data_IF_053452933925
#
_entry.id   IF_053452933925
#
_cell.length_a   1.000
_cell.length_b   1.000
_cell.length_c   1.000
_cell.angle_alpha   90.00
_cell.angle_beta   90.00
_cell.angle_gamma   90.00
#
_symmetry.space_group_name_H-M   'P 1'
#
loop_
_entity.id
_entity.type
_entity.pdbx_description
1 polymer ?
#
# COMPACT_ATOMS: atom_id res chain seq x y z
N UNK A 1 1.21 9.35 -12.46
CA UNK A 1 1.83 8.51 -11.71
C UNK A 1 1.75 8.93 -10.01
N UNK A 2 0.75 8.06 -9.00
CA UNK A 2 0.58 7.56 -8.05
C UNK A 2 1.47 7.04 -7.00
N UNK A 3 2.25 7.61 -6.29
CA UNK A 3 2.59 6.47 -4.81
C UNK A 3 1.56 5.97 -3.73
N UNK A 4 1.41 4.73 -3.75
CA UNK A 4 0.29 3.99 -2.45
C UNK A 4 1.03 3.81 -1.07
N UNK A 5 0.79 3.44 -0.25
CA UNK A 5 1.95 3.67 1.36
C UNK A 5 0.49 2.44 2.22
N UNK A 6 1.76 2.37 3.45
CA UNK A 6 0.35 1.77 4.32
C UNK A 6 -0.68 2.63 4.85
N UNK A 7 -1.95 1.41 5.03
CA UNK A 7 -3.42 1.78 4.97
C UNK A 7 -3.35 2.46 6.65
N UNK A 8 -2.51 2.16 7.31
CA UNK A 8 -2.65 3.15 8.18
C UNK A 8 -2.36 4.53 8.84
N UNK A 9 -1.97 4.95 7.80
CA UNK A 9 -1.95 7.06 7.08
C UNK A 9 -3.38 7.16 7.19
N UNK A 10 -4.63 6.32 6.49
CA UNK A 10 -5.86 6.57 6.29
C UNK A 10 -6.47 6.95 7.82
N UNK A 11 -5.92 5.75 9.15
CA UNK A 11 -7.07 5.68 9.95
C UNK A 11 -6.42 6.57 11.00
N UNK A 12 -7.16 6.26 12.10
CA UNK A 12 -6.23 7.22 13.48
C UNK A 12 -5.69 6.38 14.05
N UNK A 13 -4.44 7.07 14.88
CA UNK A 13 -3.42 5.90 15.19
C UNK A 13 -3.78 5.59 16.57
N UNK A 14 -3.82 4.12 17.24
CA UNK A 14 -4.28 3.48 17.86
C UNK A 14 -2.73 4.16 19.09
N UNK A 15 -3.64 4.13 19.94
CA UNK A 15 -3.11 4.43 21.20
C UNK A 15 -1.65 3.22 21.58
N UNK A 16 -2.33 1.76 20.83
CA UNK A 16 -1.26 0.66 21.30
C UNK A 16 -1.50 -0.21 19.65
N UNK A 17 -0.35 -0.67 19.56
CA UNK A 17 -0.65 -1.73 18.52
C UNK A 17 -1.21 -2.99 18.85
N UNK A 18 -2.02 -3.10 18.08
CA UNK A 18 -2.69 -4.91 18.20
C UNK A 18 -1.68 -6.06 18.12
N UNK A 19 -1.57 -7.27 19.27
CA UNK A 19 -0.96 -8.40 18.69
C UNK A 19 -0.91 -8.76 17.47
N UNK A 20 -2.11 -8.50 16.70
CA UNK A 20 -2.53 -9.31 15.37
C UNK A 20 -2.46 -8.31 14.63
N UNK A 21 -2.38 -8.24 13.27
CA UNK A 21 -2.57 -7.50 11.81
C UNK A 21 -3.39 -8.70 11.07
N UNK A 22 -4.85 -7.97 11.33
CA UNK A 22 -6.13 -9.12 10.39
C UNK A 22 -6.90 -7.53 9.62
N UNK A 23 -7.52 -8.01 8.99
CA UNK A 23 -8.89 -7.11 8.11
C UNK A 23 -9.15 -6.04 8.90
N UNK A 24 -9.68 -6.34 10.41
CA UNK A 24 -10.26 -5.89 10.82
C UNK A 24 -9.34 -4.54 12.09
N UNK A 25 -7.90 -4.56 11.31
CA UNK A 25 -6.86 -3.60 12.15
C UNK A 25 -7.13 -2.34 12.17
N UNK A 26 -7.76 -2.42 10.75
CA UNK A 26 -8.23 -0.47 10.27
C UNK A 26 -10.06 0.05 10.80
N UNK A 27 -10.86 0.46 11.51
CA UNK A 27 -11.72 -0.09 11.43
C UNK A 27 -12.72 0.61 10.35
N UNK A 28 -12.75 1.53 9.16
CA UNK A 28 -12.75 1.85 8.02
C UNK A 28 -11.73 2.53 6.70
N UNK A 29 -11.73 1.90 6.26
CA UNK A 29 -10.47 2.38 4.92
C UNK A 29 -11.38 2.76 3.76
N UNK A 30 -11.32 4.25 3.76
CA UNK A 30 -12.24 4.94 2.38
C UNK A 30 -11.76 4.21 1.42
N UNK A 31 -12.09 3.88 0.05
CA UNK A 31 -12.12 3.32 -1.27
C UNK A 31 -10.43 3.57 -1.95
N UNK A 32 -9.60 4.52 -1.53
CA UNK A 32 -9.21 5.26 -1.72
C UNK A 32 -8.05 4.48 -3.33
N UNK A 33 -7.99 2.81 -2.82
CA UNK A 33 -7.00 1.90 -3.99
C UNK A 33 -7.91 1.77 -4.78
N UNK A 34 -9.27 1.48 -4.73
CA UNK A 34 -10.32 1.10 -5.80
C UNK A 34 -9.86 2.50 -6.81
N UNK A 35 -10.37 3.99 -6.27
CA UNK A 35 -10.10 5.09 -7.02
C UNK A 35 -9.01 5.01 -7.60
N UNK A 36 -7.79 4.81 -7.05
CA UNK A 36 -6.60 4.78 -7.52
C UNK A 36 -6.37 4.24 -8.66
N UNK A 37 -7.06 2.96 -8.57
CA UNK A 37 -6.77 2.29 -10.03
C UNK A 37 -7.80 2.72 -10.92
N UNK A 38 -8.87 3.11 -11.00
CA UNK A 38 -9.70 3.44 -11.46
C UNK A 38 -9.25 5.03 -12.26
N UNK A 39 -8.52 5.77 -11.71
CA UNK A 39 -8.30 7.02 -11.78
C UNK A 39 -6.62 6.81 -12.79
N UNK A 40 -5.96 6.13 -12.31
CA UNK A 40 -4.64 6.16 -12.60
C UNK A 40 -4.21 5.12 -13.69
N UNK A 41 -5.28 3.68 -13.54
CA UNK A 41 -4.65 2.57 -13.62
C UNK A 41 -3.07 2.43 -13.17
N UNK A 42 -3.09 0.53 -12.84
CA UNK A 42 -1.54 0.17 -12.09
C UNK A 42 -0.59 -0.11 -12.45
N UNK A 43 -0.72 0.28 -13.88
CA UNK A 43 0.84 0.19 -14.77
C UNK A 43 1.00 2.15 -14.20
N UNK A 44 0.72 2.40 -12.99
CA UNK A 44 1.48 4.42 -13.27
C UNK A 44 1.29 4.11 -10.87
N UNK A 45 1.04 3.08 -11.03
CA UNK A 45 0.56 3.17 -9.28
C UNK A 45 2.09 2.26 -8.84
N UNK A 46 2.94 3.05 -8.14
CA UNK A 46 4.09 2.36 -7.04
C UNK A 46 3.34 2.01 -5.65
N UNK A 47 3.99 1.11 -4.96
CA UNK A 47 3.90 0.83 -3.50
C UNK A 47 5.43 2.12 -3.09
N UNK A 48 5.61 2.71 -1.79
CA UNK A 48 6.38 2.76 -1.39
C UNK A 48 5.90 2.80 0.76
N UNK A 49 6.79 2.44 0.97
CA UNK A 49 6.82 1.64 2.53
C UNK A 49 6.55 3.10 3.05
N UNK A 50 7.07 4.49 3.25
CA UNK A 50 7.18 5.40 4.25
C UNK A 50 7.90 4.93 5.19
N UNK A 51 9.18 4.78 5.53
CA UNK A 51 10.14 4.15 6.17
C UNK A 51 11.08 5.68 6.33
N UNK A 52 11.04 5.81 7.55
CA UNK A 52 10.51 5.39 8.91
C UNK A 52 9.03 5.44 9.53
N UNK A 53 8.15 6.30 9.46
CA UNK A 53 7.29 7.06 9.80
C UNK A 53 6.00 5.55 9.75
N UNK A 54 6.40 4.32 8.55
CA UNK A 54 5.05 3.17 8.79
C UNK A 54 5.62 2.69 9.82
N UNK A 55 6.55 2.31 10.59
CA UNK A 55 7.03 1.50 12.01
C UNK A 55 6.49 1.93 12.78
N UNK A 56 5.96 3.30 13.13
CA UNK A 56 5.11 3.76 14.68
C UNK A 56 3.60 3.49 13.85
N UNK A 57 3.19 2.93 12.84
CA UNK A 57 1.84 2.71 12.80
C UNK A 57 1.52 0.58 11.90
N UNK A 58 1.48 0.63 11.69
CA UNK A 58 0.95 -0.95 10.87
C UNK A 58 2.60 -2.00 10.98
N UNK A 59 3.94 -0.92 10.75
CA UNK A 59 4.90 -1.57 10.81
C UNK A 59 5.04 -2.17 8.90
N UNK A 60 6.40 -2.01 8.51
CA UNK A 60 7.14 -1.97 7.08
C UNK A 60 6.14 -3.49 6.33
N UNK A 61 6.27 -4.91 7.36
CA UNK A 61 5.97 -5.77 6.74
C UNK A 61 4.58 -6.26 6.66
N UNK A 62 3.64 -5.47 7.33
CA UNK A 62 2.26 -5.29 7.73
C UNK A 62 1.86 -4.41 6.26
N UNK A 63 2.42 -3.10 6.02
CA UNK A 63 2.37 -2.37 5.03
C UNK A 63 2.74 -2.81 3.76
N UNK A 64 3.97 -3.59 3.53
CA UNK A 64 3.83 -4.39 2.77
C UNK A 64 2.74 -5.47 2.03
N UNK A 65 2.67 -6.38 2.92
CA UNK A 65 1.89 -7.54 2.60
C UNK A 65 0.17 -6.74 2.34
N UNK A 66 -0.12 -5.65 3.08
CA UNK A 66 -1.30 -5.07 2.50
C UNK A 66 -1.25 -4.43 1.40
N UNK A 67 -0.49 -4.33 0.25
CA UNK A 67 -0.69 -3.95 -0.80
C UNK A 67 -0.29 -5.01 -1.93
N UNK A 68 0.33 -6.14 -1.10
CA UNK A 68 0.47 -7.59 -2.24
C UNK A 68 -0.71 -8.48 -1.81
N UNK A 69 -1.23 -8.26 -1.06
CA UNK A 69 -2.56 -9.44 -0.53
C UNK A 69 -4.06 -8.72 -1.17
N UNK A 70 -3.65 -7.20 -1.23
CA UNK A 70 -4.98 -6.35 -1.46
C UNK A 70 -5.66 -6.89 -2.55
N UNK A 71 -7.42 -6.88 -2.37
CA UNK A 71 -8.29 -8.01 -3.38
C UNK A 71 -8.48 -6.45 -3.97
N UNK A 72 -7.79 -5.22 -3.93
CA UNK A 72 -8.32 -4.59 -5.68
C UNK A 72 -7.34 -5.10 -6.81
N UNK A 73 -5.70 -5.47 -6.28
CA UNK A 73 -5.18 -6.12 -7.19
C UNK A 73 -5.20 -7.52 -7.19
N UNK A 74 -5.68 -7.95 -7.88
CA UNK A 74 -6.59 -9.40 -8.41
C UNK A 74 -5.48 -10.40 -8.89
N UNK A 75 -4.91 -9.73 -9.75
CA UNK A 75 -3.85 -10.22 -11.01
C UNK A 75 -2.15 -10.34 -10.96
N UNK A 76 -2.11 -11.35 -10.39
CA UNK A 76 -0.33 -11.34 -10.39
C UNK A 76 0.67 -10.25 -10.85
N UNK A 77 0.54 -10.08 -12.17
CA UNK A 77 0.98 -8.69 -13.41
C UNK A 77 0.88 -7.43 -12.88
N UNK A 78 -0.32 -7.48 -11.62
CA UNK A 78 -0.95 -5.92 -11.18
C UNK A 78 0.21 -5.95 -10.08
N UNK A 79 0.41 -6.98 -9.56
CA UNK A 79 0.92 -6.81 -7.77
C UNK A 79 2.55 -6.75 -8.37
N UNK A 80 3.03 -7.13 -9.66
CA UNK A 80 4.14 -6.82 -10.23
C UNK A 80 4.72 -5.40 -10.72
N UNK A 81 3.79 -5.10 -11.38
CA UNK A 81 3.98 -3.23 -11.45
C UNK A 81 3.47 -2.43 -10.51
N UNK A 82 2.80 -2.72 -9.25
CA UNK A 82 2.74 -1.99 -8.03
C UNK A 82 3.94 -2.10 -7.25
N UNK A 83 4.40 -3.06 -6.91
CA UNK A 83 5.63 -3.94 -6.29
C UNK A 83 7.21 -3.36 -6.91
N UNK A 84 7.35 -2.93 -7.80
CA UNK A 84 8.51 -2.80 -8.43
C UNK A 84 8.56 -2.28 -10.38
N UNK A 85 7.92 -2.61 -10.93
CA UNK A 85 7.83 -2.62 -12.63
C UNK A 85 7.78 -1.00 -13.18
N UNK A 86 6.28 -0.47 -12.15
CA UNK A 86 6.19 1.11 -12.70
C UNK A 86 7.26 1.88 -12.13
N UNK A 87 8.17 1.53 -10.92
CA UNK A 87 9.20 2.20 -10.63
C UNK A 87 9.99 2.28 -11.55
N UNK A 88 10.49 1.05 -12.20
CA UNK A 88 11.54 0.92 -13.59
C UNK A 88 11.50 1.71 -14.53
N UNK A 89 10.21 1.83 -15.08
CA UNK A 89 9.65 2.65 -16.11
C UNK A 89 9.98 4.09 -15.88
N UNK A 90 9.96 4.95 -14.49
CA UNK A 90 9.95 5.98 -14.24
C UNK A 90 11.49 6.89 -13.77
N UNK A 91 12.11 6.01 -12.79
CA UNK A 91 13.00 6.29 -12.19
C UNK A 91 14.75 5.24 -12.83
N UNK A 92 15.75 6.49 -13.22
CA UNK A 92 17.34 5.79 -13.73
C UNK A 92 17.03 5.08 -12.52
N UNK A 93 17.38 4.01 -12.00
CA UNK A 93 18.31 3.25 -11.38
C UNK A 93 19.75 3.08 -11.91
N UNK A 94 20.39 3.92 -10.96
CA UNK A 94 21.95 3.38 -11.47
C UNK A 94 22.55 2.05 -10.48
#
# INVERSE_FOLDING_TARGET
>A
YIKIHGLGEFNNRPNALKERFDRDFFDDIPPLLEMAKDSFGYKKIMWGSDYPPVSGREGYRNAMKTAIDNPVFTEPIEVDWIMGRTALTLFDFV
#
